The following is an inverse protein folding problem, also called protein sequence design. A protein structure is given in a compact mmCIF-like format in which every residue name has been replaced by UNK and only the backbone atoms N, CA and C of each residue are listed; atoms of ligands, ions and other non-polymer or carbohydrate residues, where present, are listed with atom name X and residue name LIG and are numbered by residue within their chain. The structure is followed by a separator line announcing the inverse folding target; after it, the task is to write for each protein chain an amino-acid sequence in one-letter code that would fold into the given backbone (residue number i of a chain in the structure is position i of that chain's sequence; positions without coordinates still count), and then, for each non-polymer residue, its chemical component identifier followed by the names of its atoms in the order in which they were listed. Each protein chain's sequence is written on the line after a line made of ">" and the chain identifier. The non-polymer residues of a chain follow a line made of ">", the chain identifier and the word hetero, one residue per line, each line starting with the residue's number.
data_IF_633130977091
#
_entry.id   IF_633130977091
#
_cell.length_a   1.000
_cell.length_b   1.000
_cell.length_c   1.000
_cell.angle_alpha   90.00
_cell.angle_beta   90.00
_cell.angle_gamma   90.00
#
_symmetry.space_group_name_H-M   'P 1'
#
loop_
_entity.id
_entity.type
_entity.pdbx_description
1 polymer ?
#
# COMPACT_ATOMS: atom_id res chain seq x y z
N UNK A 1 -21.11 4.11 6.75
CA UNK A 1 -19.79 4.88 7.00
C UNK A 1 -18.52 4.20 6.14
N UNK A 2 -18.09 5.25 5.91
CA UNK A 2 -16.94 5.59 4.62
C UNK A 2 -15.62 5.85 5.00
N UNK A 3 -14.51 4.83 4.72
CA UNK A 3 -13.24 5.04 4.91
C UNK A 3 -11.98 5.42 4.04
N UNK A 4 -11.43 5.86 3.85
CA UNK A 4 -10.37 6.51 2.60
C UNK A 4 -8.96 5.60 3.39
N UNK A 5 -8.61 4.90 2.22
CA UNK A 5 -7.31 3.98 2.39
C UNK A 5 -6.43 3.83 1.35
N UNK A 6 -5.17 4.06 1.96
CA UNK A 6 -4.27 4.30 1.03
C UNK A 6 -3.93 2.74 0.29
N UNK A 7 -3.40 2.56 -0.75
CA UNK A 7 -2.56 1.32 -1.09
C UNK A 7 -1.61 1.16 -1.87
N UNK A 8 -0.41 0.48 -0.81
CA UNK A 8 0.82 0.58 -2.24
C UNK A 8 0.86 -0.32 -3.00
N UNK A 9 1.01 0.01 -4.45
CA UNK A 9 1.01 -0.94 -5.19
C UNK A 9 2.60 -0.99 -6.53
N UNK A 10 3.19 -2.12 -6.36
CA UNK A 10 4.74 -2.03 -6.91
C UNK A 10 3.81 -2.91 -8.49
N UNK A 11 5.04 -2.50 -9.10
CA UNK A 11 4.96 -2.71 -10.48
C UNK A 11 6.31 -3.01 -10.98
N UNK A 12 6.40 -3.83 -12.40
CA UNK A 12 8.00 -3.92 -12.99
C UNK A 12 7.74 -3.52 -14.56
N UNK A 13 6.59 -3.72 -14.53
CA UNK A 13 6.04 -2.89 -15.85
C UNK A 13 5.33 -2.07 -16.52
N UNK A 14 4.96 -0.86 -15.16
CA UNK A 14 3.99 0.23 -15.38
C UNK A 14 2.54 -0.10 -15.69
N UNK A 15 2.51 -1.56 -16.25
CA UNK A 15 1.06 -1.94 -16.51
C UNK A 15 0.40 -2.97 -15.60
N UNK A 16 1.00 -3.67 -15.06
CA UNK A 16 0.65 -4.64 -14.09
C UNK A 16 0.84 -3.99 -12.85
N UNK A 17 0.09 -4.03 -11.89
CA UNK A 17 0.07 -3.53 -10.87
C UNK A 17 -0.39 -4.15 -9.10
N UNK A 18 0.84 -4.95 -8.48
CA UNK A 18 0.12 -5.95 -7.42
C UNK A 18 0.42 -4.81 -6.07
N UNK A 19 -0.85 -5.11 -5.12
CA UNK A 19 -1.03 -4.57 -4.06
C UNK A 19 0.00 -5.22 -2.79
N UNK A 20 0.52 -4.16 -1.66
CA UNK A 20 1.31 -4.77 -0.39
C UNK A 20 0.09 -5.21 0.71
N UNK A 21 0.15 -5.67 1.10
CA UNK A 21 -0.76 -6.00 1.84
C UNK A 21 -0.30 -5.87 3.89
N UNK A 22 -1.33 -4.37 4.22
CA UNK A 22 -1.02 -4.68 6.10
C UNK A 22 -1.26 -5.20 6.72
N UNK A 23 -1.11 -5.39 7.98
CA UNK A 23 -0.99 -6.49 8.81
C UNK A 23 -2.94 -6.05 9.53
N UNK A 24 -3.39 -5.02 9.40
CA UNK A 24 -4.27 -4.64 10.12
C UNK A 24 -5.40 -3.50 9.50
N UNK A 25 -4.84 -2.59 8.86
CA UNK A 25 -5.91 -2.06 8.05
C UNK A 25 -6.78 -2.36 6.66
N UNK A 26 -7.89 -2.25 6.38
CA UNK A 26 -8.40 -2.97 5.47
C UNK A 26 -7.43 -2.59 3.92
N UNK A 27 -7.81 -3.71 3.20
CA UNK A 27 -7.05 -4.06 1.92
C UNK A 27 -7.96 -5.13 1.00
N UNK A 28 -7.77 -6.01 1.58
CA UNK A 28 -8.57 -6.91 0.94
C UNK A 28 -10.11 -7.04 1.04
N UNK A 29 -10.92 -7.01 -0.06
CA UNK A 29 -12.13 -6.76 0.69
C UNK A 29 -13.24 -7.45 1.29
N UNK A 30 -12.30 -8.89 1.04
CA UNK A 30 -13.42 -9.87 1.64
C UNK A 30 -13.05 -10.35 3.05
N UNK A 31 -11.76 -9.56 3.65
CA UNK A 31 -11.22 -9.85 5.09
C UNK A 31 -12.11 -8.89 5.54
N UNK A 32 -12.58 -9.43 6.63
CA UNK A 32 -13.09 -8.89 7.60
C UNK A 32 -12.23 -8.10 8.73
N UNK A 33 -12.87 -6.91 9.25
CA UNK A 33 -11.91 -5.96 10.30
C UNK A 33 -11.57 -6.91 11.26
N UNK A 34 -10.09 -6.52 11.68
CA UNK A 34 -9.70 -7.54 12.61
C UNK A 34 -9.61 -6.25 14.02
N UNK A 35 -10.24 -6.91 14.95
CA UNK A 35 -9.85 -6.82 16.27
C UNK A 35 -8.37 -5.96 16.72
N UNK A 36 -7.61 -5.33 16.86
CA UNK A 36 -6.55 -4.59 16.91
C UNK A 36 -6.10 -4.81 18.39
N UNK A 37 -7.12 -4.28 19.61
CA UNK A 37 -6.56 -3.71 20.40
C UNK A 37 -5.92 -5.69 21.26
N UNK A 38 -4.70 -5.56 22.17
CA UNK A 38 -4.13 -4.33 22.81
C UNK A 38 -2.97 -3.94 22.03
N UNK A 39 -2.57 -4.75 20.93
CA UNK A 39 -1.33 -4.23 19.77
C UNK A 39 -2.17 -3.02 19.07
N UNK A 40 -0.58 -1.96 19.19
CA UNK A 40 -1.05 -0.37 18.36
C UNK A 40 -0.51 -0.82 16.83
N UNK A 41 -0.47 -1.29 16.26
CA UNK A 41 0.21 -1.22 15.14
C UNK A 41 0.42 0.23 14.38
N UNK A 42 1.79 0.22 14.85
CA UNK A 42 2.03 2.00 14.32
C UNK A 42 1.78 2.59 13.03
N UNK A 43 2.82 1.57 12.05
CA UNK A 43 2.13 1.59 10.68
C UNK A 43 0.82 1.67 9.93
N UNK A 44 0.27 0.92 10.00
CA UNK A 44 -1.38 1.06 9.61
C UNK A 44 -2.36 2.03 10.65
N UNK A 45 -1.75 2.77 11.43
CA UNK A 45 -2.45 3.79 12.31
C UNK A 45 -1.71 5.37 11.22
N UNK A 46 -0.79 5.14 11.35
CA UNK A 46 0.07 6.00 10.71
C UNK A 46 -0.80 6.13 8.99
N UNK A 47 -0.65 4.49 8.32
CA UNK A 47 -1.64 5.20 7.08
C UNK A 47 -3.22 5.47 7.18
N UNK A 48 -3.80 4.98 7.92
CA UNK A 48 -5.32 5.49 8.48
C UNK A 48 -4.92 7.15 8.57
N UNK A 49 -4.35 7.65 9.29
CA UNK A 49 -3.75 9.32 8.92
C UNK A 49 -3.86 10.49 8.13
N UNK A 50 -2.64 9.61 7.38
CA UNK A 50 -2.36 10.04 5.82
C UNK A 50 -3.53 9.80 4.71
N UNK A 51 -4.28 8.99 4.88
CA UNK A 51 -5.28 9.04 4.04
C UNK A 51 -6.62 10.21 4.40
N UNK A 52 -6.48 10.63 4.89
CA UNK A 52 -7.13 11.88 5.68
C UNK A 52 -6.70 13.46 4.99
N UNK A 53 -4.92 13.36 5.53
CA UNK A 53 -4.35 14.61 4.81
C UNK A 53 -4.21 14.21 3.35
N UNK A 54 -2.96 14.99 3.11
CA UNK A 54 -2.49 15.22 1.97
C UNK A 54 -1.14 14.32 1.51
N UNK A 55 -0.58 14.14 0.83
CA UNK A 55 1.05 13.39 0.81
C UNK A 55 2.02 14.38 0.85
N UNK A 56 1.92 15.84 1.01
CA UNK A 56 3.07 16.56 1.19
C UNK A 56 3.05 16.43 3.08
N UNK A 57 2.10 16.48 3.82
CA UNK A 57 1.88 16.18 4.93
C UNK A 57 2.29 14.87 5.52
N UNK A 58 2.69 14.09 4.75
CA UNK A 58 3.21 12.75 5.28
C UNK A 58 4.72 12.47 4.63
N UNK A 59 5.82 12.84 5.24
CA UNK A 59 6.80 12.59 3.69
C UNK A 59 7.57 11.25 4.69
N UNK A 60 6.45 10.54 5.87
CA UNK A 60 7.53 9.42 5.61
C UNK A 60 6.94 8.17 4.77
N UNK A 61 6.12 8.80 4.24
CA UNK A 61 5.53 7.33 3.06
C UNK A 61 6.00 7.49 2.37
N UNK A 62 6.91 9.10 1.73
CA UNK A 62 7.77 8.26 0.97
C UNK A 62 8.88 7.71 0.85
N UNK A 63 9.77 8.25 2.28
CA UNK A 63 10.83 7.16 2.74
C UNK A 63 10.22 5.85 2.83
N UNK A 64 9.19 5.20 3.30
CA UNK A 64 8.92 3.29 3.36
C UNK A 64 8.05 3.19 1.66
N UNK A 65 7.97 4.02 0.52
CA UNK A 65 8.03 3.62 -0.46
C UNK A 65 9.34 3.80 -1.09
N UNK A 66 10.32 4.51 -0.60
CA UNK A 66 11.73 4.21 -1.20
C UNK A 66 12.74 2.95 -0.75
N UNK A 67 11.94 2.93 0.72
CA UNK A 67 12.58 1.95 1.05
C UNK A 67 12.08 0.53 0.63
N UNK A 68 10.58 0.18 0.16
CA UNK A 68 10.50 -0.65 -0.66
C UNK A 68 11.10 -0.76 -2.32
N UNK A 69 11.12 0.11 -2.72
CA UNK A 69 11.84 0.24 -3.64
C UNK A 69 13.23 -0.48 -3.98
N UNK A 70 13.85 0.08 -2.79
CA UNK A 70 15.57 -0.53 -2.26
C UNK A 70 15.33 -1.91 -1.80
N UNK A 71 14.36 -2.45 -1.48
CA UNK A 71 14.44 -4.12 -1.25
C UNK A 71 14.88 -3.86 0.39
N UNK A 72 14.44 -2.98 1.45
CA UNK A 72 15.37 -3.27 2.65
C UNK A 72 14.24 -3.78 3.44
N UNK A 73 15.25 -5.21 3.57
CA UNK A 73 13.98 -6.36 4.49
C UNK A 73 13.39 -5.87 5.84
N UNK A 74 14.09 -4.47 6.80
CA UNK A 74 13.68 -4.05 7.52
C UNK A 74 12.18 -2.91 7.15
N UNK A 75 11.98 -2.58 6.37
CA UNK A 75 10.78 -1.64 5.48
C UNK A 75 9.97 -2.80 4.80
N UNK A 76 10.27 -3.92 4.41
CA UNK A 76 9.16 -5.06 3.58
C UNK A 76 8.84 -5.53 5.07
N UNK A 77 9.59 -5.94 6.05
CA UNK A 77 9.15 -6.76 7.63
C UNK A 77 7.70 -6.10 7.95
N UNK A 78 7.95 -4.62 7.83
CA UNK A 78 6.74 -3.78 8.32
C UNK A 78 5.04 -4.10 8.06
N UNK A 79 5.43 -4.68 6.49
CA UNK A 79 4.16 -5.57 5.94
C UNK A 79 3.66 -6.80 6.33
N UNK A 80 2.55 -7.21 5.87
CA UNK A 80 2.24 -8.43 6.63
C UNK A 80 2.70 -9.63 5.25
N UNK A 81 2.30 -8.81 3.93
CA UNK A 81 3.03 -9.80 2.43
C UNK A 81 3.76 -8.56 1.74
N UNK A 82 4.38 -9.07 1.34
CA UNK A 82 5.69 -8.10 0.45
C UNK A 82 4.98 -9.35 -1.18
N UNK A 83 4.60 -8.81 -2.27
CA UNK A 83 4.76 -9.47 -3.71
C UNK A 83 5.31 -9.58 -4.09
N UNK A 84 7.04 -8.80 -3.96
CA UNK A 84 8.15 -8.99 -4.45
C UNK A 84 9.07 -9.12 -3.24
N UNK A 85 9.19 -10.66 -3.01
CA UNK A 85 9.85 -11.05 -1.76
C UNK A 85 11.72 -11.36 -2.85
N UNK A 86 11.99 -11.73 -3.73
CA UNK A 86 12.98 -12.15 -4.45
C UNK A 86 14.27 -10.47 -5.17
N UNK A 87 12.96 -9.64 -5.90
CA UNK A 87 13.74 -8.41 -6.64
C UNK A 87 12.33 -7.48 -6.28
N UNK A 88 12.86 -6.33 -5.59
CA UNK A 88 11.88 -4.96 -5.34
C UNK A 88 11.57 -4.75 -6.36
N UNK A 89 10.38 -3.74 -7.13
CA UNK A 89 9.89 -3.58 -7.54
C UNK A 89 10.69 -2.28 -8.53
N UNK A 90 10.48 -2.36 -10.11
CA UNK A 90 11.07 -1.58 -10.33
C UNK A 90 10.27 0.19 -10.12
N UNK A 91 8.86 0.04 -9.38
CA UNK A 91 8.10 1.22 -9.97
C UNK A 91 7.20 0.75 -8.77
N UNK A 92 6.60 2.03 -7.46
CA UNK A 92 5.74 1.93 -6.94
C UNK A 92 4.70 3.08 -6.97
N UNK A 93 3.60 3.02 -6.12
CA UNK A 93 2.63 4.16 -6.17
C UNK A 93 1.60 3.90 -5.20
N UNK A 94 1.09 4.81 -4.25
CA UNK A 94 -0.01 5.22 -4.04
C UNK A 94 -0.80 5.23 -4.51
N UNK A 95 -2.14 4.43 -4.06
CA UNK A 95 -3.36 4.88 -4.89
C UNK A 95 -4.18 4.77 -3.22
N UNK A 96 -5.37 6.11 -3.45
CA UNK A 96 -6.14 6.31 -2.62
C UNK A 96 -7.52 5.59 -2.83
N UNK A 97 -8.05 4.81 -2.22
CA UNK A 97 -9.62 4.41 -2.31
C UNK A 97 -10.44 4.76 -1.41
N UNK A 98 -11.96 4.45 -1.78
CA UNK A 98 -12.81 4.57 -0.68
C UNK A 98 -13.29 3.69 -0.43
N UNK A 99 -13.41 3.17 0.93
CA UNK A 99 -13.94 1.86 1.68
C UNK A 99 -15.36 1.89 2.19
N UNK A 100 -16.33 1.04 1.69
CA UNK A 100 -17.51 0.95 2.62
C UNK A 100 -17.71 -0.15 3.05
N UNK A 101 -18.34 -0.32 4.04
CA UNK A 101 -19.16 -1.93 4.30
C UNK A 101 -20.14 -2.27 3.51
N UNK A 102 -20.08 -3.61 3.13
CA UNK A 102 -21.44 -3.52 2.30
C UNK A 102 -22.68 -4.49 3.07
N UNK A 103 -23.75 -4.25 2.64
CA UNK A 103 -24.48 -4.72 3.67
C UNK A 103 -24.59 -6.22 4.13
N UNK A 104 -25.78 -6.74 4.56
CA UNK A 104 -25.74 -8.18 5.25
C UNK A 104 -26.13 -9.06 4.01
N UNK A 105 -26.59 -8.25 2.90
CA UNK A 105 -27.34 -9.13 2.25
C UNK A 105 -26.39 -9.67 0.78
N UNK A 106 -25.40 -8.65 0.55
CA UNK A 106 -24.24 -8.95 -0.41
C UNK A 106 -23.10 -9.64 0.57
N UNK A 107 -22.71 -9.56 1.72
CA UNK A 107 -21.84 -9.92 2.87
C UNK A 107 -22.40 -11.73 2.09
N UNK A 108 -23.57 -12.02 2.44
CA UNK A 108 -24.29 -13.48 2.43
C UNK A 108 -23.92 -14.20 1.25
N UNK A 109 -23.91 -13.82 0.14
CA UNK A 109 -23.88 -13.79 -1.35
C UNK A 109 -22.50 -13.73 -2.08
N UNK A 110 -22.01 -12.87 -1.37
CA UNK A 110 -20.28 -12.62 -2.43
C UNK A 110 -19.42 -13.20 -1.18
N UNK A 111 -19.71 -13.33 0.24
CA UNK A 111 -18.43 -13.27 1.20
C UNK A 111 -17.95 -11.89 1.42
N UNK A 112 -17.91 -10.83 0.46
CA UNK A 112 -17.14 -9.38 0.71
C UNK A 112 -17.35 -8.32 1.68
N UNK A 113 -17.02 -8.02 2.72
CA UNK A 113 -17.09 -7.23 3.57
C UNK A 113 -16.88 -5.67 3.20
N UNK A 114 -16.04 -5.44 2.42
CA UNK A 114 -15.87 -4.12 1.86
C UNK A 114 -16.67 -4.13 0.54
N UNK A 115 -17.18 -2.89 0.15
CA UNK A 115 -16.61 -2.54 -1.08
C UNK A 115 -15.91 -1.45 -1.46
N UNK A 116 -14.94 -1.07 -2.54
CA UNK A 116 -13.96 0.00 -2.84
C UNK A 116 -13.84 0.20 -3.99
N UNK A 117 -13.63 1.82 -4.06
CA UNK A 117 -13.59 2.58 -5.72
C UNK A 117 -12.55 3.44 -5.57
N UNK A 118 -11.83 3.32 -6.55
CA UNK A 118 -10.71 3.71 -6.83
C UNK A 118 -10.88 5.48 -6.45
N UNK A 119 -10.13 6.49 -5.85
CA UNK A 119 -10.53 8.10 -6.10
C UNK A 119 -9.41 8.35 -6.73
N UNK A 120 -7.82 7.72 -6.64
CA UNK A 120 -6.97 8.44 -7.60
C UNK A 120 -5.45 7.98 -6.93
N UNK A 121 -4.42 8.83 -7.65
CA UNK A 121 -3.34 8.68 -6.84
C UNK A 121 -3.05 9.59 -5.71
N UNK A 122 -2.56 9.27 -4.79
CA UNK A 122 -2.80 9.63 -3.54
C UNK A 122 -0.82 10.29 -3.85
N UNK A 123 0.03 9.24 -4.24
CA UNK A 123 1.42 9.89 -4.75
C UNK A 123 1.61 9.52 -5.85
N UNK A 124 2.64 10.31 -6.55
CA UNK A 124 2.37 9.56 -8.19
C UNK A 124 4.06 8.83 -8.24
N UNK A 125 3.72 8.03 -9.39
CA UNK A 125 4.18 6.70 -9.82
C UNK A 125 6.32 7.20 -9.23
N UNK A 126 6.89 6.17 -8.70
CA UNK A 126 8.12 6.54 -7.96
C UNK A 126 8.93 5.20 -8.35
N UNK A 127 10.09 5.47 -8.61
CA UNK A 127 11.34 5.15 -9.49
C UNK A 127 12.53 5.18 -8.57
N UNK A 128 13.22 4.36 -8.49
CA UNK A 128 14.66 5.18 -8.01
C UNK A 128 15.60 5.44 -8.93
N UNK A 129 16.18 6.50 -9.12
CA UNK A 129 17.00 7.17 -10.08
C UNK A 129 18.23 5.89 -10.46
N UNK A 130 18.48 5.16 -11.26
CA UNK A 130 19.70 4.79 -11.62
C UNK A 130 20.95 5.54 -11.47
N UNK A 131 21.78 5.42 -10.44
CA UNK A 131 23.20 5.70 -10.60
C UNK A 131 23.50 5.81 -12.17
N UNK A 132 24.15 6.46 -12.96
CA UNK A 132 24.98 6.30 -14.58
C UNK A 132 25.78 5.72 -14.30
N UNK A 133 25.41 4.42 -14.85
CA UNK A 133 26.06 3.29 -14.97
C UNK A 133 27.71 3.62 -15.81
N UNK A 134 28.81 3.76 -15.06
CA UNK A 134 30.34 4.37 -15.37
C UNK A 134 30.67 2.88 -15.84
N UNK A 135 30.33 2.98 -17.31
CA UNK A 135 30.78 1.48 -17.85
C UNK A 135 32.23 1.66 -17.80
N UNK A 136 33.03 0.47 -17.54
CA UNK A 136 34.83 0.30 -17.92
C UNK A 136 35.58 1.46 -18.70
N UNK A 137 36.64 2.00 -18.31
CA UNK A 137 36.89 2.82 -19.09
C UNK A 137 37.90 1.68 -20.09
N UNK A 138 37.94 1.10 -20.86
CA UNK A 138 39.12 0.19 -21.66
C UNK A 138 39.32 0.74 -22.97
#
# INVERSE_FOLDING_TARGET
>A
TSRPEIILEGSNDMQTWVPYAFAWKPGDVYHRPRFVAPYMPRLDWQMWFAALGSAPQHPWLRQLMEGLLQGKPTVAGLLAHNPFPDTPPRYLRAMVYRYDFTDVATRRATGAWWRRERQGLYMPVMSLRRAPQTGPRG
#
